data_IF_554773436923
#
_entry.id   IF_554773436923
#
_cell.length_a   1.000
_cell.length_b   1.000
_cell.length_c   1.000
_cell.angle_alpha   90.00
_cell.angle_beta   90.00
_cell.angle_gamma   90.00
#
_symmetry.space_group_name_H-M   'P 1'
#
loop_
_entity.id
_entity.type
_entity.pdbx_description
1 polymer ?
#
# COMPACT_ATOMS: atom_id res chain seq x y z
N UNK A 1 -9.88 -7.14 -12.48
CA UNK A 1 -7.99 -6.67 -13.01
C UNK A 1 -8.00 -5.36 -12.58
N UNK A 2 -7.29 -5.49 -11.58
CA UNK A 2 -7.05 -4.19 -10.70
C UNK A 2 -6.01 -3.69 -11.60
N UNK A 3 -6.51 -2.18 -11.72
CA UNK A 3 -5.90 -1.22 -12.79
C UNK A 3 -4.61 -0.47 -11.81
N UNK A 4 -3.75 -0.44 -12.38
CA UNK A 4 -2.75 0.47 -11.55
C UNK A 4 -2.97 1.61 -11.19
N UNK A 5 -3.96 2.15 -11.40
CA UNK A 5 -3.99 3.74 -10.54
C UNK A 5 -5.38 3.32 -9.68
N UNK A 6 -5.72 2.30 -9.43
CA UNK A 6 -6.77 1.63 -7.90
C UNK A 6 -5.87 1.89 -7.13
N UNK A 7 -4.75 0.90 -7.42
CA UNK A 7 -3.51 0.77 -6.50
C UNK A 7 -3.13 1.77 -5.97
N UNK A 8 -2.45 2.97 -6.54
CA UNK A 8 -1.80 3.93 -6.27
C UNK A 8 -3.55 5.05 -5.72
N UNK A 9 -4.54 4.88 -6.06
CA UNK A 9 -5.60 6.00 -5.34
C UNK A 9 -5.70 5.13 -3.76
N UNK A 10 -6.09 4.04 -3.55
CA UNK A 10 -5.70 3.22 -2.53
C UNK A 10 -4.44 3.26 -1.53
N UNK A 11 -3.43 3.19 -2.44
CA UNK A 11 -2.27 3.89 -1.47
C UNK A 11 -1.96 5.23 -1.04
N UNK A 12 -2.96 6.15 -1.42
CA UNK A 12 -2.79 7.80 -0.82
C UNK A 12 -4.03 7.32 0.20
N UNK A 13 -4.88 6.63 0.18
CA UNK A 13 -6.04 6.95 0.50
C UNK A 13 -4.95 6.43 2.26
N UNK A 14 -4.61 4.91 2.14
CA UNK A 14 -4.12 4.58 3.30
C UNK A 14 -3.06 5.22 3.95
N UNK A 15 -2.11 6.14 3.01
CA UNK A 15 -1.35 7.19 3.77
C UNK A 15 -2.35 8.32 4.48
N UNK A 16 -3.12 8.60 4.47
CA UNK A 16 -4.07 9.67 4.46
C UNK A 16 -4.65 9.25 5.83
N UNK A 17 -5.10 8.05 5.76
CA UNK A 17 -5.75 7.38 7.37
C UNK A 17 -4.26 7.10 7.78
N UNK A 18 -3.79 6.23 8.20
CA UNK A 18 -2.99 5.87 8.65
C UNK A 18 -1.11 6.37 8.70
N UNK A 19 -1.05 7.47 8.24
CA UNK A 19 0.15 8.44 7.62
C UNK A 19 1.54 7.16 7.44
N UNK A 20 2.42 7.75 8.54
CA UNK A 20 4.13 6.97 8.15
C UNK A 20 3.23 5.42 8.69
N UNK A 21 2.53 4.78 9.13
CA UNK A 21 1.84 3.46 9.27
C UNK A 21 1.24 2.61 8.50
N UNK A 22 0.76 3.09 7.05
CA UNK A 22 -0.17 3.28 6.17
C UNK A 22 0.48 1.94 5.58
N UNK A 23 1.94 1.97 5.37
CA UNK A 23 2.43 0.48 4.87
C UNK A 23 2.56 -1.18 5.71
N UNK A 24 2.77 -0.87 7.12
CA UNK A 24 2.27 -1.43 7.89
C UNK A 24 0.66 -2.59 7.85
N UNK A 25 -0.47 -1.59 8.41
CA UNK A 25 -1.71 -1.50 7.47
C UNK A 25 -2.29 -2.68 6.70
N UNK A 26 -1.28 -1.94 5.54
CA UNK A 26 -1.80 -2.64 4.79
C UNK A 26 -0.60 -4.12 3.80
N UNK A 27 0.00 -4.09 4.84
CA UNK A 27 0.84 -5.59 4.80
C UNK A 27 0.36 -6.34 5.94
N UNK A 28 -0.07 -6.02 7.04
CA UNK A 28 -1.09 -7.02 7.40
C UNK A 28 -2.02 -7.03 6.79
N UNK A 29 -2.98 -6.66 6.58
CA UNK A 29 -3.94 -7.04 5.44
C UNK A 29 -3.90 -8.21 4.42
N UNK A 30 -2.47 -8.25 3.62
CA UNK A 30 -1.74 -9.21 3.16
C UNK A 30 -2.07 -10.15 3.59
N UNK A 31 -1.11 -10.65 4.84
CA UNK A 31 -0.80 -11.36 5.50
C UNK A 31 -2.52 -12.47 5.98
N UNK A 32 -3.51 -11.43 6.69
CA UNK A 32 -4.64 -11.82 6.65
C UNK A 32 -5.01 -12.49 5.69
N UNK A 33 -5.32 -11.96 4.56
CA UNK A 33 -5.81 -12.43 3.13
C UNK A 33 -5.14 -13.61 3.10
N UNK A 34 -4.10 -14.43 3.13
CA UNK A 34 -3.09 -15.01 2.45
C UNK A 34 -3.32 -16.36 3.64
N UNK A 35 -3.54 -15.86 4.96
CA UNK A 35 -4.19 -16.97 6.05
C UNK A 35 -5.46 -17.49 5.45
N UNK A 36 -6.42 -17.03 5.10
CA UNK A 36 -7.93 -16.95 4.18
C UNK A 36 -7.93 -17.68 3.14
N UNK A 37 -6.95 -17.77 2.56
CA UNK A 37 -6.22 -18.59 1.21
C UNK A 37 -6.47 -17.50 0.48
N UNK A 38 -7.26 -16.69 0.00
CA UNK A 38 -7.09 -15.37 -0.81
C UNK A 38 -5.66 -14.83 -1.33
N UNK A 39 -5.02 -15.56 -2.04
CA UNK A 39 -3.93 -15.36 -2.63
C UNK A 39 -4.08 -14.05 -3.64
N UNK A 40 -5.26 -13.95 -4.27
CA UNK A 40 -5.47 -12.93 -5.55
C UNK A 40 -5.48 -11.75 -4.88
N UNK A 41 -6.14 -11.49 -3.35
CA UNK A 41 -5.90 -9.96 -2.81
C UNK A 41 -4.88 -9.92 -2.52
N UNK A 42 -4.00 -10.99 -1.57
CA UNK A 42 -2.61 -11.12 -0.95
C UNK A 42 -1.97 -10.01 -2.43
N UNK A 43 -1.64 -11.04 -3.16
CA UNK A 43 -1.17 -9.92 -4.34
C UNK A 43 -1.64 -8.58 -4.72
N UNK A 44 -2.50 -8.62 -4.35
CA UNK A 44 -2.89 -6.67 -5.14
C UNK A 44 -2.46 -5.93 -3.65
N UNK A 45 -2.62 -6.46 -2.36
CA UNK A 45 -2.05 -5.46 -1.37
C UNK A 45 -0.46 -5.29 -1.20
N UNK A 46 -0.02 -6.84 -1.59
CA UNK A 46 1.51 -6.53 -1.41
C UNK A 46 1.97 -5.47 -2.64
N UNK A 47 1.13 -5.08 -3.76
CA UNK A 47 1.15 -3.75 -5.07
C UNK A 47 0.96 -2.79 -3.76
N UNK A 48 -0.22 -2.60 -3.28
CA UNK A 48 -0.26 -1.47 -2.19
C UNK A 48 0.80 -1.06 -1.53
N UNK A 49 1.97 -2.33 -1.04
CA UNK A 49 2.54 -1.91 0.32
C UNK A 49 3.55 -0.99 -0.32
N UNK A 50 3.97 -1.72 -1.84
CA UNK A 50 4.88 -0.89 -2.94
C UNK A 50 4.83 0.36 -2.49
N UNK A 51 3.57 0.58 -3.44
CA UNK A 51 2.91 2.09 -3.74
C UNK A 51 3.27 2.80 -2.37
N UNK A 52 2.62 2.55 -1.50
CA UNK A 52 2.63 3.07 0.14
C UNK A 52 4.20 3.29 0.12
N UNK A 53 5.05 2.63 0.12
CA UNK A 53 6.50 3.08 0.34
C UNK A 53 7.10 3.71 -0.79
N UNK A 54 7.02 3.41 -2.17
CA UNK A 54 7.01 4.35 -2.91
C UNK A 54 6.76 6.19 -3.21
N UNK A 55 5.56 6.61 -2.25
CA UNK A 55 4.83 7.37 -1.92
C UNK A 55 5.49 7.91 -0.41
N UNK A 56 5.86 7.17 0.25
CA UNK A 56 6.20 7.76 1.37
C UNK A 56 7.52 8.04 1.18
N UNK A 57 8.68 7.45 0.53
CA UNK A 57 10.35 7.51 0.34
C UNK A 57 9.98 8.77 -1.10
N UNK A 58 8.97 9.23 -1.24
CA UNK A 58 9.36 10.65 -1.66
C UNK A 58 9.19 11.73 -1.11
N UNK A 59 10.25 12.42 -0.53
CA UNK A 59 10.18 13.60 0.46
C UNK A 59 10.15 14.60 -1.01
N UNK A 60 9.40 15.59 -1.14
CA UNK A 60 9.63 17.11 -1.25
C UNK A 60 10.37 17.33 -0.76
N UNK A 61 11.56 17.41 -0.79
CA UNK A 61 13.31 18.14 -0.33
C UNK A 61 14.12 17.74 -1.12
N UNK A 62 14.47 18.17 -2.15
CA UNK A 62 14.93 19.80 -2.23
C UNK A 62 15.14 20.40 -0.86
N UNK A 63 16.07 20.57 -0.16
CA UNK A 63 17.02 21.25 0.54
C UNK A 63 18.29 21.73 0.17
N UNK A 64 18.76 21.98 -0.69
CA UNK A 64 19.55 23.36 -0.54
C UNK A 64 20.37 23.41 0.87
#
# INVERSE_FOLDING_TARGET
MVQEWEIWACANHYIKLHGENAAIFAAMRSDELMEEGDLAGAKVFRRIVTAINRLSESPIGSVH
#
